data_IF_945246837117
#
_entry.id   IF_945246837117
#
_cell.length_a   1.000
_cell.length_b   1.000
_cell.length_c   1.000
_cell.angle_alpha   90.00
_cell.angle_beta   90.00
_cell.angle_gamma   90.00
#
_symmetry.space_group_name_H-M   'P 1'
#
loop_
_entity.id
_entity.type
_entity.pdbx_description
1 polymer ?
#
# COMPACT_ATOMS: atom_id res chain seq x y z
N UNK A 1 -10.19 -9.23 -13.34
CA UNK A 1 -9.82 -10.23 -12.43
C UNK A 1 -9.95 -9.59 -11.29
N UNK A 2 -10.26 -10.19 -9.72
CA UNK A 2 -10.86 -9.52 -8.73
C UNK A 2 -9.22 -8.73 -8.02
N UNK A 3 -9.05 -7.26 -8.12
CA UNK A 3 -8.33 -7.05 -7.05
C UNK A 3 -8.33 -6.77 -5.90
N UNK A 4 -7.36 -7.41 -4.85
CA UNK A 4 -7.47 -8.36 -3.63
C UNK A 4 -7.40 -6.67 -2.72
N UNK A 5 -8.17 -6.25 -2.18
CA UNK A 5 -8.09 -5.31 -1.43
C UNK A 5 -8.32 -5.62 0.49
N UNK A 6 -7.73 -5.62 1.26
CA UNK A 6 -7.21 -5.48 2.65
C UNK A 6 -7.70 -4.55 3.39
N UNK A 7 -8.59 -4.39 4.46
CA UNK A 7 -7.88 -3.18 5.53
C UNK A 7 -7.98 -3.63 6.41
N UNK A 8 -7.47 -3.06 7.23
CA UNK A 8 -6.91 -3.54 8.66
C UNK A 8 -7.25 -2.15 9.47
N UNK A 9 -7.77 -2.04 10.89
CA UNK A 9 -7.62 -1.18 11.41
C UNK A 9 -6.55 -1.03 12.94
N UNK A 10 -5.62 -0.11 13.06
CA UNK A 10 -4.97 -0.17 13.99
C UNK A 10 -4.86 0.93 15.72
N UNK A 11 -4.96 0.26 16.32
CA UNK A 11 -5.17 1.26 17.69
C UNK A 11 -3.70 2.20 18.05
N UNK A 12 -3.59 3.09 18.69
CA UNK A 12 -2.68 4.01 19.19
C UNK A 12 -1.48 2.83 19.71
N UNK A 13 -0.14 3.01 19.52
CA UNK A 13 0.89 2.28 19.64
C UNK A 13 1.02 0.87 18.95
N UNK A 14 0.05 0.35 18.42
CA UNK A 14 0.16 -0.78 17.76
C UNK A 14 0.98 -0.92 16.16
N UNK A 15 2.06 -2.02 16.58
CA UNK A 15 3.03 -2.56 15.77
C UNK A 15 2.41 -2.98 14.70
N UNK A 16 2.45 -2.60 13.39
CA UNK A 16 2.24 -3.03 11.65
C UNK A 16 3.05 -3.66 11.46
N UNK A 17 3.29 -4.95 10.38
CA UNK A 17 4.43 -5.78 9.70
C UNK A 17 3.44 -6.73 8.85
N UNK A 18 4.07 -5.86 7.33
CA UNK A 18 3.63 -6.69 6.22
C UNK A 18 4.63 -7.14 5.68
N UNK A 19 4.81 -8.45 5.18
CA UNK A 19 5.11 -8.85 3.62
C UNK A 19 4.90 -8.55 2.93
N UNK A 20 5.27 -8.57 1.30
CA UNK A 20 4.95 -8.85 0.18
C UNK A 20 5.11 -10.39 -0.34
N UNK A 21 4.67 -11.43 0.33
CA UNK A 21 4.50 -12.40 -0.74
C UNK A 21 3.72 -12.68 -1.86
N UNK A 22 3.09 -11.53 -2.03
CA UNK A 22 2.24 -11.87 -3.45
C UNK A 22 3.50 -11.34 -4.96
N UNK A 23 2.65 -11.82 -5.80
CA UNK A 23 2.90 -11.47 -7.24
C UNK A 23 3.35 -10.26 -7.66
N UNK A 24 2.93 -8.97 -7.13
CA UNK A 24 2.64 -7.96 -7.75
C UNK A 24 3.22 -7.07 -6.61
N UNK A 25 3.65 -5.77 -6.76
CA UNK A 25 3.86 -4.42 -5.75
C UNK A 25 2.26 -4.40 -5.21
N UNK A 26 2.15 -3.77 -3.93
CA UNK A 26 1.32 -3.58 -3.04
C UNK A 26 1.59 -2.11 -3.11
N UNK A 27 0.43 -1.30 -2.86
CA UNK A 27 -0.08 -0.46 -2.57
C UNK A 27 -0.29 -0.31 -1.41
N UNK A 28 0.04 0.30 -0.10
CA UNK A 28 -0.09 0.62 1.00
C UNK A 28 -0.68 2.23 1.00
N UNK A 29 -2.24 2.56 1.93
CA UNK A 29 -2.39 3.78 2.54
C UNK A 29 -2.36 3.74 3.64
N UNK A 30 -2.20 4.15 4.93
CA UNK A 30 -2.18 4.49 5.87
C UNK A 30 -3.07 5.60 6.12
N UNK A 31 -4.43 5.71 6.71
CA UNK A 31 -5.15 6.87 6.88
C UNK A 31 -5.44 6.66 8.53
N UNK A 32 -4.88 8.23 9.06
CA UNK A 32 -5.14 8.43 10.62
C UNK A 32 -6.33 9.14 10.81
N UNK A 33 -6.90 9.45 12.02
CA UNK A 33 -8.01 10.01 12.44
C UNK A 33 -8.46 11.56 11.90
N UNK A 34 -7.15 12.00 12.03
CA UNK A 34 -7.06 13.56 11.78
C UNK A 34 -6.44 13.84 10.50
N UNK A 35 -7.12 12.75 9.89
CA UNK A 35 -7.21 12.94 7.90
C UNK A 35 -5.51 12.90 7.11
N UNK A 36 -4.40 12.98 8.14
CA UNK A 36 -3.43 12.21 7.70
C UNK A 36 -3.08 11.01 6.49
N UNK A 37 -2.41 11.53 6.01
CA UNK A 37 -2.28 10.09 4.47
C UNK A 37 -1.28 10.41 4.09
N UNK A 38 -0.64 8.70 4.25
CA UNK A 38 0.53 7.82 4.29
C UNK A 38 0.36 6.94 2.75
N UNK A 39 0.79 7.36 1.50
CA UNK A 39 0.92 6.59 0.42
C UNK A 39 2.28 5.68 0.18
N UNK A 40 2.28 4.71 0.21
CA UNK A 40 3.57 3.85 -0.35
C UNK A 40 3.50 2.78 -1.13
N UNK A 41 4.21 2.14 -2.04
CA UNK A 41 4.97 0.80 -2.87
C UNK A 41 5.62 -0.01 -1.91
N UNK A 42 4.92 -0.94 -1.86
CA UNK A 42 5.98 -2.34 -1.29
C UNK A 42 6.16 -3.18 -2.37
N UNK A 43 7.64 -3.31 -2.49
CA UNK A 43 7.92 -4.42 -3.94
C UNK A 43 8.04 -5.64 -3.68
N UNK A 44 7.70 -6.44 -4.23
CA UNK A 44 7.50 -8.00 -4.31
C UNK A 44 8.76 -8.63 -3.19
N UNK A 45 8.48 -9.45 -2.32
CA UNK A 45 9.49 -9.79 -1.30
C UNK A 45 9.69 -8.59 -0.91
N UNK A 46 9.22 -7.12 -0.32
CA UNK A 46 9.68 -6.29 0.86
C UNK A 46 8.82 -5.88 1.50
N UNK A 47 9.48 -5.70 2.61
CA UNK A 47 8.87 -5.77 4.12
C UNK A 47 8.58 -4.23 4.22
N UNK A 48 7.64 -4.21 4.80
CA UNK A 48 7.01 -2.77 5.68
C UNK A 48 6.57 -2.82 7.29
N UNK A 49 7.25 -2.33 7.96
CA UNK A 49 7.25 -2.25 9.52
C UNK A 49 7.37 -0.26 9.94
N UNK A 50 5.85 -0.50 10.62
CA UNK A 50 5.86 0.82 11.10
C UNK A 50 4.69 0.56 12.58
N UNK A 51 5.39 1.74 13.33
CA UNK A 51 4.71 1.93 14.79
C UNK A 51 3.27 2.70 14.47
N UNK A 52 1.97 3.10 14.65
CA UNK A 52 1.17 4.30 14.96
C UNK A 52 1.26 4.90 16.26
N UNK A 53 1.54 6.21 16.23
CA UNK A 53 1.77 6.77 17.23
C UNK A 53 0.60 6.95 18.06
N UNK A 54 0.21 8.44 18.81
CA UNK A 54 -1.11 8.15 19.80
C UNK A 54 -2.47 8.44 19.23
N UNK A 55 -2.47 8.24 17.67
CA UNK A 55 -3.56 7.92 16.89
C UNK A 55 -3.79 6.45 16.59
N UNK A 56 -5.60 6.59 15.99
CA UNK A 56 -5.70 5.19 15.21
C UNK A 56 -5.80 5.63 14.31
N UNK A 57 -5.78 4.69 13.19
CA UNK A 57 -5.96 4.68 11.67
C UNK A 57 -6.11 3.41 11.05
N UNK A 58 -6.17 3.67 9.75
CA UNK A 58 -6.30 2.37 8.53
C UNK A 58 -5.72 2.23 7.59
N UNK A 59 -5.69 1.19 7.78
CA UNK A 59 -4.60 0.79 6.48
C UNK A 59 -5.30 -0.33 5.56
N UNK A 60 -5.29 0.48 4.53
CA UNK A 60 -5.39 -0.44 2.80
C UNK A 60 -4.51 -0.97 2.59
N UNK A 61 -4.40 -1.78 2.05
CA UNK A 61 -3.34 -2.70 0.78
C UNK A 61 -4.35 -3.45 -0.15
N UNK A 62 -3.57 -3.32 -1.27
CA UNK A 62 -4.16 -3.15 -2.78
C UNK A 62 -2.96 -3.68 -3.46
N UNK A 63 -3.36 -4.72 -4.08
CA UNK A 63 -2.60 -5.48 -5.13
C UNK A 63 -2.92 -4.31 -6.14
N UNK A 64 -2.03 -3.83 -6.76
CA UNK A 64 -2.15 -2.53 -7.84
C UNK A 64 -2.06 -3.74 -9.09
N UNK A 65 -3.73 -3.54 -10.02
CA UNK A 65 -3.31 -4.06 -11.23
C UNK A 65 -2.28 -3.57 -12.13
N UNK A 66 -1.46 -4.39 -12.72
CA UNK A 66 -1.10 -4.12 -13.90
C UNK A 66 -1.53 -3.47 -14.86
N UNK A 67 -1.55 -2.17 -14.90
CA UNK A 67 -2.61 -1.83 -16.48
C UNK A 67 -1.12 -2.42 -17.19
N UNK A 68 -1.50 -3.55 -18.12
CA UNK A 68 -0.71 -3.84 -19.48
C UNK A 68 -0.66 -2.83 -20.74
N UNK A 69 -0.21 -1.47 -20.17
CA UNK A 69 0.03 -0.77 -20.99
C UNK A 69 1.03 0.25 -21.15
N UNK A 70 2.22 -0.84 -21.58
CA UNK A 70 3.63 -0.51 -22.14
C UNK A 70 3.21 1.53 -22.84
N UNK A 71 3.45 2.08 -21.89
CA UNK A 71 3.97 3.48 -22.31
C UNK A 71 5.03 3.37 -23.73
N UNK A 72 4.52 3.44 -24.66
CA UNK A 72 5.47 3.70 -25.77
C UNK A 72 5.77 5.16 -26.23
N UNK A 73 6.75 5.83 -25.98
CA UNK A 73 6.67 6.71 -26.29
C UNK A 73 7.57 6.54 -27.47
N UNK A 74 6.87 7.37 -28.09
CA UNK A 74 7.52 7.43 -29.99
C UNK A 74 7.98 8.81 -30.01
N UNK A 75 9.14 9.33 -30.65
CA UNK A 75 9.86 9.75 -30.58
C UNK A 75 8.47 11.07 -32.21
N UNK A 76 8.37 11.68 -31.77
CA UNK A 76 7.57 12.73 -33.02
C UNK A 76 8.55 13.17 -34.01
N UNK A 77 8.13 12.54 -35.59
CA UNK A 77 9.00 12.94 -36.37
C UNK A 77 8.65 14.62 -36.93
#
# INVERSE_FOLDING_TARGET
>A
MSSAMRMEHLEPGQQFLLTNDTRKPLEVVLQTQYESEVRMTLPIGGELEFTLGEESGVVYILEREQEEHPVRAVPKE
#
